data_IF_315026961689
#
_entry.id   IF_315026961689
#
_cell.length_a   1.000
_cell.length_b   1.000
_cell.length_c   1.000
_cell.angle_alpha   90.00
_cell.angle_beta   90.00
_cell.angle_gamma   90.00
#
_symmetry.space_group_name_H-M   'P 1'
#
loop_
_entity.id
_entity.type
_entity.pdbx_description
1 polymer ?
#
# COMPACT_ATOMS: atom_id res chain seq x y z
N UNK A 1 1.40 12.57 31.81
CA UNK A 1 2.06 12.27 30.26
C UNK A 1 2.58 13.46 30.23
N UNK A 2 2.94 14.16 28.94
CA UNK A 2 3.68 15.57 28.75
C UNK A 2 2.96 16.15 27.50
N UNK A 3 1.74 16.49 27.96
CA UNK A 3 0.94 16.78 27.07
C UNK A 3 0.79 18.48 26.82
N UNK A 4 1.60 19.57 27.45
CA UNK A 4 1.85 20.64 27.64
C UNK A 4 3.19 21.35 26.86
N UNK A 5 3.15 20.62 25.90
CA UNK A 5 4.64 20.87 25.23
C UNK A 5 4.33 21.81 23.49
N UNK A 6 5.33 22.04 22.73
CA UNK A 6 5.13 22.47 21.36
C UNK A 6 4.53 21.30 20.33
N UNK A 7 5.11 19.97 20.71
CA UNK A 7 5.21 18.84 19.79
C UNK A 7 3.16 18.35 20.31
N UNK A 8 2.48 18.75 21.42
CA UNK A 8 1.28 18.60 21.84
C UNK A 8 0.67 19.11 20.53
N UNK A 9 -0.15 17.69 20.03
CA UNK A 9 -1.59 18.42 19.32
C UNK A 9 -3.06 17.49 20.06
N UNK A 10 -3.77 18.05 20.33
CA UNK A 10 -5.19 17.31 20.50
C UNK A 10 -6.25 17.11 19.34
N UNK A 11 -5.92 16.78 18.40
CA UNK A 11 -6.44 16.44 17.23
C UNK A 11 -5.65 15.33 16.67
N UNK A 12 -5.49 14.35 18.05
CA UNK A 12 -5.14 12.98 17.71
C UNK A 12 -5.83 12.18 18.51
N UNK A 13 -5.77 10.61 18.20
CA UNK A 13 -6.81 9.95 18.56
C UNK A 13 -6.08 9.16 20.33
N UNK A 14 -7.21 9.78 21.55
CA UNK A 14 -6.82 9.51 22.48
C UNK A 14 -6.26 7.81 22.68
N UNK A 15 -7.09 6.91 22.29
CA UNK A 15 -7.28 6.07 22.77
C UNK A 15 -5.62 5.13 22.04
N UNK A 16 -4.91 5.65 21.19
CA UNK A 16 -3.64 5.26 20.87
C UNK A 16 -2.19 5.68 21.34
N UNK A 17 -2.40 6.83 22.35
CA UNK A 17 -1.12 7.10 22.97
C UNK A 17 0.03 6.64 23.71
N UNK A 18 -0.95 5.19 24.27
CA UNK A 18 0.26 3.92 24.95
C UNK A 18 0.21 2.48 24.22
N UNK A 19 -0.19 2.81 22.64
CA UNK A 19 -0.37 1.76 22.08
C UNK A 19 0.93 1.72 20.98
N UNK A 20 1.36 0.80 20.34
CA UNK A 20 2.18 0.54 19.37
C UNK A 20 1.03 0.84 18.24
N UNK A 21 1.86 1.47 17.19
CA UNK A 21 1.58 1.93 15.84
C UNK A 21 1.38 0.79 15.10
N UNK A 22 -0.30 0.92 14.49
CA UNK A 22 -0.58 0.02 13.60
C UNK A 22 -0.28 0.21 11.85
N UNK A 23 0.73 -0.39 11.47
CA UNK A 23 1.47 -0.44 10.34
C UNK A 23 0.69 -0.61 9.20
N UNK A 24 -0.77 -1.33 9.48
CA UNK A 24 -1.98 -2.22 8.49
C UNK A 24 -3.00 -1.46 8.96
N UNK A 25 -3.14 -0.42 9.93
CA UNK A 25 -4.65 -0.18 10.97
C UNK A 25 -5.25 -0.52 9.34
N UNK A 26 -6.57 -0.58 10.91
CA UNK A 26 -7.67 -1.28 10.43
C UNK A 26 -8.86 -0.68 11.52
N UNK A 27 -9.59 0.02 11.04
CA UNK A 27 -10.44 0.84 12.04
C UNK A 27 -11.36 -0.11 12.45
N UNK A 28 -11.93 -1.58 11.98
CA UNK A 28 -13.30 -2.29 12.08
C UNK A 28 -12.52 -3.24 12.82
N UNK A 29 -11.28 -3.74 12.42
CA UNK A 29 -10.84 -4.92 13.16
C UNK A 29 -10.21 -4.32 15.06
N UNK A 30 -10.27 -4.83 15.98
CA UNK A 30 -9.95 -4.56 17.35
C UNK A 30 -8.26 -4.73 17.45
N UNK A 31 -8.00 -3.87 18.15
CA UNK A 31 -6.13 -3.67 18.10
C UNK A 31 -5.63 -4.75 18.96
N UNK A 32 -4.97 -5.56 17.70
CA UNK A 32 -3.94 -6.34 18.31
C UNK A 32 -2.95 -5.55 18.87
N UNK A 33 -2.32 -6.33 19.89
CA UNK A 33 -1.32 -5.60 21.16
C UNK A 33 -0.08 -6.16 21.05
N UNK A 34 0.76 -5.55 21.72
CA UNK A 34 1.95 -5.91 22.79
C UNK A 34 2.54 -6.47 21.54
N UNK A 35 3.34 -8.09 21.59
CA UNK A 35 4.39 -8.40 21.01
C UNK A 35 4.06 -8.77 19.45
N UNK A 36 2.39 -9.27 19.42
CA UNK A 36 1.69 -9.68 18.17
C UNK A 36 1.72 -8.89 17.16
N UNK A 37 1.53 -7.31 17.44
CA UNK A 37 1.54 -5.91 16.80
C UNK A 37 2.94 -5.90 16.24
N UNK A 38 4.18 -5.68 17.28
CA UNK A 38 5.66 -6.08 16.16
C UNK A 38 6.10 -6.83 15.42
N UNK A 39 5.76 -7.72 15.83
CA UNK A 39 5.53 -9.26 14.56
C UNK A 39 4.52 -8.89 13.03
N UNK A 40 3.36 -8.05 13.76
CA UNK A 40 3.08 -7.93 12.29
C UNK A 40 3.03 -6.66 11.55
N UNK A 41 3.85 -5.16 12.48
CA UNK A 41 4.27 -4.52 11.65
C UNK A 41 5.73 -4.59 11.65
N UNK A 42 6.50 -5.52 11.42
CA UNK A 42 7.92 -5.86 10.86
C UNK A 42 7.89 -6.70 9.66
N UNK A 43 6.96 -7.56 10.00
CA UNK A 43 6.57 -8.34 8.68
C UNK A 43 5.43 -7.93 7.56
N UNK A 44 5.11 -6.71 8.02
CA UNK A 44 4.35 -5.58 6.74
C UNK A 44 5.19 -5.04 6.43
N UNK A 45 6.60 -4.21 7.29
CA UNK A 45 7.86 -3.88 6.65
C UNK A 45 8.52 -4.68 5.63
N UNK A 46 8.82 -5.48 6.04
CA UNK A 46 9.52 -6.75 4.81
C UNK A 46 8.32 -6.52 3.44
N UNK A 47 7.47 -6.55 3.55
CA UNK A 47 6.16 -6.99 2.25
C UNK A 47 6.38 -5.34 1.52
N UNK A 48 6.39 -4.46 2.11
CA UNK A 48 6.14 -3.07 1.58
C UNK A 48 7.34 -2.86 1.06
N UNK A 49 8.53 -3.19 1.57
CA UNK A 49 10.25 -2.34 1.08
C UNK A 49 10.52 -3.78 0.28
N UNK A 50 10.58 -4.66 0.70
CA UNK A 50 11.53 -5.87 0.36
C UNK A 50 10.82 -6.59 -0.89
N UNK A 51 9.45 -7.28 -0.19
CA UNK A 51 9.00 -8.50 -1.52
C UNK A 51 8.08 -7.32 -2.47
N UNK A 52 7.52 -6.45 -2.19
CA UNK A 52 6.37 -6.24 -3.57
C UNK A 52 7.03 -4.55 -3.55
N UNK A 53 8.17 -4.22 -3.47
CA UNK A 53 8.56 -3.27 -4.23
C UNK A 53 10.18 -3.49 -5.02
N UNK A 54 10.33 -4.71 -5.41
CA UNK A 54 11.44 -4.56 -6.20
C UNK A 54 11.70 -3.75 -7.64
N UNK A 55 11.17 -3.01 -7.58
CA UNK A 55 10.90 -2.30 -8.86
C UNK A 55 10.41 -0.88 -8.42
N UNK A 56 10.80 0.48 -9.46
CA UNK A 56 11.15 1.98 -8.98
C UNK A 56 9.57 2.08 -8.85
N UNK A 57 8.27 2.07 -9.92
CA UNK A 57 7.32 1.94 -10.04
C UNK A 57 6.22 1.54 -8.90
N UNK A 58 6.73 0.30 -8.68
CA UNK A 58 5.87 -0.28 -7.35
C UNK A 58 6.43 0.29 -6.07
N UNK A 59 7.63 0.84 -5.51
CA UNK A 59 8.11 1.56 -4.25
C UNK A 59 7.47 3.05 -4.71
N UNK A 60 7.98 3.87 -5.95
CA UNK A 60 7.49 4.98 -5.80
C UNK A 60 6.21 5.63 -6.57
N UNK A 61 5.44 4.21 -6.98
CA UNK A 61 4.56 4.67 -7.95
C UNK A 61 4.41 4.89 -9.11
N UNK A 62 3.56 4.99 -10.29
CA UNK A 62 3.62 4.86 -11.35
C UNK A 62 3.96 6.47 -12.16
N UNK A 63 4.33 6.73 -12.70
CA UNK A 63 4.83 8.40 -13.40
C UNK A 63 3.46 8.65 -13.61
N UNK A 64 3.39 10.28 -13.13
CA UNK A 64 2.47 11.08 -13.60
C UNK A 64 3.37 12.39 -14.89
N UNK A 65 2.57 12.39 -15.99
CA UNK A 65 3.63 13.50 -16.96
C UNK A 65 2.47 14.27 -17.45
N UNK A 66 2.43 15.53 -17.57
CA UNK A 66 2.00 16.29 -17.96
C UNK A 66 0.94 16.19 -18.88
N UNK A 67 -0.24 16.43 -18.95
CA UNK A 67 -1.74 16.39 -19.88
C UNK A 67 -2.11 15.05 -19.43
N UNK A 68 -3.43 15.11 -20.19
CA UNK A 68 -4.51 14.16 -20.04
C UNK A 68 -4.10 12.70 -20.29
N UNK A 69 -3.48 12.38 -21.02
CA UNK A 69 -2.82 10.91 -21.09
C UNK A 69 -1.96 10.54 -20.44
N UNK A 70 -0.98 11.95 -19.73
CA UNK A 70 0.02 11.35 -18.65
C UNK A 70 -0.56 10.79 -17.16
N UNK A 71 -1.41 10.85 -17.02
CA UNK A 71 -2.14 10.86 -15.32
C UNK A 71 -2.33 9.61 -15.39
N UNK A 72 -1.64 8.99 -14.31
CA UNK A 72 -1.67 7.52 -13.44
C UNK A 72 -1.98 8.09 -12.00
N UNK A 73 -2.81 6.80 -11.69
CA UNK A 73 -2.76 7.12 -10.06
C UNK A 73 -2.82 5.94 -9.25
N UNK A 74 -1.63 5.66 -9.77
CA UNK A 74 -1.41 4.18 -9.19
C UNK A 74 -0.18 4.13 -7.54
N UNK A 75 -0.07 4.73 -6.56
CA UNK A 75 0.49 5.21 -5.30
C UNK A 75 1.36 3.90 -5.29
N UNK A 76 3.17 4.27 -4.68
CA UNK A 76 3.66 2.88 -4.40
C UNK A 76 3.43 2.39 -3.14
N UNK A 77 4.12 1.53 -2.65
CA UNK A 77 4.00 0.48 -1.41
C UNK A 77 4.03 1.45 -0.37
N UNK A 78 4.65 2.11 -0.27
CA UNK A 78 5.34 3.26 1.22
C UNK A 78 3.69 3.83 1.37
N UNK A 79 3.59 4.41 0.22
CA UNK A 79 2.17 5.52 0.41
C UNK A 79 1.01 5.11 0.35
N UNK A 80 0.37 3.93 -0.55
CA UNK A 80 -0.47 3.12 0.40
C UNK A 80 -0.39 2.93 1.55
N UNK A 81 0.43 1.96 1.93
CA UNK A 81 1.12 1.81 3.35
C UNK A 81 2.44 1.46 4.26
N UNK A 82 2.88 1.44 4.99
CA UNK A 82 1.96 2.57 5.91
C UNK A 82 2.16 3.88 6.05
N UNK A 83 2.43 4.87 5.19
CA UNK A 83 1.81 6.13 5.35
C UNK A 83 0.66 6.29 5.65
N UNK A 84 -0.26 5.84 4.34
CA UNK A 84 -1.91 6.60 4.95
C UNK A 84 -2.35 5.79 5.67
N UNK A 85 -2.05 4.58 6.16
CA UNK A 85 -2.66 4.16 7.74
C UNK A 85 -1.86 5.05 8.91
N UNK A 86 -0.28 4.92 8.67
CA UNK A 86 -0.33 6.19 10.33
C UNK A 86 -1.29 7.68 10.25
N UNK A 87 -1.40 7.78 8.97
CA UNK A 87 -2.16 9.30 8.56
C UNK A 87 -3.87 9.44 9.72
N UNK A 88 -4.01 7.77 9.37
CA UNK A 88 -5.28 7.24 9.99
C UNK A 88 -5.92 7.09 11.61
N UNK A 89 -4.31 6.42 11.95
CA UNK A 89 -4.34 6.04 12.83
C UNK A 89 -3.85 6.83 13.92
N UNK A 90 -3.06 8.20 13.46
CA UNK A 90 -2.67 9.28 14.45
C UNK A 90 -4.11 10.27 14.70
N UNK A 91 -4.88 9.89 13.56
CA UNK A 91 -6.04 11.38 13.31
C UNK A 91 -7.13 10.94 14.30
N UNK A 92 -7.92 12.00 14.92
CA UNK A 92 -8.75 11.96 16.16
C UNK A 92 -10.13 11.65 15.42
N UNK A 93 -10.29 10.03 15.50
CA UNK A 93 -11.50 9.55 15.01
C UNK A 93 -12.97 9.77 14.83
N UNK A 94 -13.23 11.37 15.79
CA UNK A 94 -14.26 11.98 16.08
C UNK A 94 -14.40 13.02 15.36
N UNK A 95 -13.52 13.41 14.84
CA UNK A 95 -13.57 14.77 13.71
C UNK A 95 -14.22 14.06 12.43
N UNK A 96 -15.22 15.17 11.30
CA UNK A 96 -15.75 14.65 10.41
C UNK A 96 -14.22 13.95 9.00
N UNK A 97 -13.09 14.09 9.27
CA UNK A 97 -12.08 13.52 8.31
C UNK A 97 -10.80 13.42 8.92
N UNK A 98 -11.29 12.95 10.30
CA UNK A 98 -9.94 12.47 10.74
C UNK A 98 -8.96 13.37 11.07
N UNK A 99 -8.98 14.94 11.18
CA UNK A 99 -8.29 16.14 11.52
C UNK A 99 -6.99 15.68 12.69
N UNK A 100 -5.71 16.03 12.69
CA UNK A 100 -5.45 16.49 11.72
C UNK A 100 -4.26 15.22 10.99
N UNK A 101 -4.09 14.51 12.03
CA UNK A 101 -3.18 13.43 11.10
C UNK A 101 -3.98 12.45 9.82
N UNK A 102 -5.53 12.84 9.94
CA UNK A 102 -6.17 11.73 8.92
C UNK A 102 -6.23 12.57 7.83
N UNK A 103 -6.26 13.75 7.67
CA UNK A 103 -6.77 13.80 6.39
C UNK A 103 -5.49 15.21 5.79
N UNK A 104 -4.83 15.28 5.01
CA UNK A 104 -4.36 16.00 3.93
C UNK A 104 -4.12 17.08 4.18
N UNK A 105 -5.33 17.93 3.93
CA UNK A 105 -5.82 19.42 4.02
C UNK A 105 -4.78 19.97 5.42
N UNK A 106 -4.86 19.04 6.63
CA UNK A 106 -4.74 19.25 7.98
C UNK A 106 -3.74 18.84 8.29
N UNK A 107 -2.99 17.72 7.87
CA UNK A 107 -1.97 16.99 8.75
C UNK A 107 -0.22 17.86 8.72
N UNK A 108 -0.57 18.98 8.00
CA UNK A 108 0.68 19.56 8.31
C UNK A 108 0.52 20.18 9.82
N UNK A 109 -0.60 20.55 10.47
CA UNK A 109 -1.00 21.18 11.62
C UNK A 109 -0.31 20.41 12.78
N UNK A 110 -0.62 19.18 12.80
CA UNK A 110 0.34 18.43 13.56
C UNK A 110 1.62 18.34 13.20
N UNK A 111 2.48 18.75 14.35
CA UNK A 111 4.00 18.43 14.34
C UNK A 111 4.74 17.09 14.33
N UNK A 112 4.18 15.59 14.55
CA UNK A 112 4.11 14.88 14.07
C UNK A 112 4.32 14.47 12.75
N UNK A 113 3.66 15.07 11.54
CA UNK A 113 3.61 15.34 10.39
C UNK A 113 4.69 14.86 9.79
N UNK A 114 6.05 15.86 10.40
CA UNK A 114 7.29 16.34 9.80
C UNK A 114 7.93 14.75 10.05
N UNK A 115 7.91 14.04 11.15
CA UNK A 115 8.36 13.47 11.82
C UNK A 115 8.13 11.80 11.30
N UNK A 116 7.15 11.49 11.00
CA UNK A 116 6.51 10.51 9.84
C UNK A 116 7.04 10.68 9.05
N UNK A 117 6.77 11.83 8.18
CA UNK A 117 7.40 12.07 6.79
C UNK A 117 9.17 12.19 6.89
N UNK A 118 9.51 12.13 7.33
CA UNK A 118 11.30 12.13 7.68
C UNK A 118 11.38 10.47 7.44
N UNK A 119 10.64 10.13 8.45
CA UNK A 119 10.50 8.53 8.15
C UNK A 119 10.58 7.98 7.04
N UNK A 120 9.54 8.05 5.95
CA UNK A 120 9.44 8.00 4.94
C UNK A 120 10.32 8.36 3.71
N UNK A 121 11.01 9.66 4.06
CA UNK A 121 11.78 9.77 3.13
C UNK A 121 12.87 9.05 3.64
N UNK A 122 13.46 8.54 4.83
CA UNK A 122 14.66 7.68 5.28
C UNK A 122 14.27 6.36 4.90
N UNK A 123 13.20 5.67 4.42
CA UNK A 123 12.97 4.70 3.81
C UNK A 123 13.19 4.59 2.40
N UNK A 124 13.10 5.64 1.93
CA UNK A 124 13.66 6.25 0.40
C UNK A 124 15.41 5.44 0.70
N UNK A 125 15.91 6.01 1.50
CA UNK A 125 17.21 5.94 1.16
C UNK A 125 17.53 4.19 0.98
N UNK A 126 16.98 3.80 2.46
CA UNK A 126 17.15 2.51 2.69
C UNK A 126 16.62 1.67 1.50
N UNK A 127 15.03 1.87 0.80
CA UNK A 127 14.83 1.19 -0.28
C UNK A 127 16.13 0.50 -1.60
N UNK A 128 16.74 1.88 -1.49
CA UNK A 128 17.64 2.03 -2.85
C UNK A 128 18.91 0.86 -1.88
N UNK A 129 19.16 1.25 -1.59
CA UNK A 129 20.51 -0.13 -0.38
C UNK A 129 19.71 -1.08 -0.68
N UNK A 130 18.93 -1.48 -0.21
CA UNK A 130 18.46 -3.13 -0.38
C UNK A 130 18.23 -3.36 -1.43
N UNK A 131 18.10 -2.77 -2.79
CA UNK A 131 17.57 -3.11 -4.19
C UNK A 131 18.90 -2.91 -4.82
N UNK A 132 19.53 -2.32 -4.57
CA UNK A 132 21.02 -1.85 -5.08
C UNK A 132 20.56 -0.90 -6.18
N UNK A 133 19.57 0.07 -5.82
CA UNK A 133 18.65 1.07 -6.65
C UNK A 133 19.65 2.21 -7.29
N UNK A 134 20.56 2.20 -8.41
CA UNK A 134 21.26 3.33 -8.60
C UNK A 134 20.41 4.96 -9.63
N UNK A 135 20.89 5.80 -9.08
CA UNK A 135 20.00 6.44 -9.20
C UNK A 135 20.97 7.68 -9.78
N UNK A 136 20.63 8.54 -11.27
CA UNK A 136 19.00 8.88 -11.34
C UNK A 136 18.47 7.90 -12.46
N UNK A 137 17.38 7.46 -11.91
CA UNK A 137 16.48 6.21 -12.99
C UNK A 137 16.29 7.41 -14.55
N UNK A 138 16.36 6.37 -15.51
CA UNK A 138 16.08 7.19 -17.13
C UNK A 138 15.28 7.69 -16.87
N UNK A 139 13.87 8.77 -16.19
CA UNK A 139 13.20 9.47 -16.66
C UNK A 139 13.27 10.96 -16.57
N UNK A 140 13.54 11.61 -17.70
CA UNK A 140 13.74 12.91 -17.98
C UNK A 140 12.68 13.92 -17.51
N UNK A 141 11.87 13.06 -17.45
CA UNK A 141 10.37 13.75 -17.17
C UNK A 141 10.25 13.74 -15.96
N UNK A 142 10.21 12.86 -14.67
CA UNK A 142 10.18 12.80 -13.23
C UNK A 142 11.49 13.73 -13.11
N UNK A 143 12.80 13.72 -13.23
CA UNK A 143 13.68 14.21 -13.13
C UNK A 143 13.98 16.08 -13.18
N UNK A 144 13.13 16.84 -14.25
CA UNK A 144 12.91 17.99 -14.49
C UNK A 144 11.57 18.67 -13.81
N UNK A 145 11.15 17.33 -13.78
CA UNK A 145 9.79 18.17 -12.46
C UNK A 145 10.35 18.40 -11.40
N UNK A 146 9.33 19.85 -10.77
CA UNK A 146 9.55 20.87 -10.02
C UNK A 146 8.34 21.12 -9.28
N UNK A 147 9.62 21.86 -8.17
CA UNK A 147 7.92 22.20 -7.26
C UNK A 147 8.58 23.82 -6.70
N UNK A 148 7.67 24.57 -6.04
CA UNK A 148 7.99 26.23 -5.57
C UNK A 148 7.93 25.60 -4.07
N UNK A 149 9.29 26.19 -3.10
CA UNK A 149 9.02 26.39 -2.21
C UNK A 149 9.48 27.69 -1.33
N UNK A 150 9.23 27.96 -0.15
CA UNK A 150 9.71 29.35 0.79
C UNK A 150 10.80 28.49 1.41
N UNK A 151 12.13 29.19 0.94
CA UNK A 151 12.96 29.04 1.88
C UNK A 151 13.41 29.85 3.08
N UNK A 152 14.37 29.85 3.68
CA UNK A 152 14.08 30.12 5.66
C UNK A 152 14.13 31.78 5.43
N UNK A 153 14.78 32.18 3.99
CA UNK A 153 14.88 33.85 3.98
C UNK A 153 13.70 34.49 3.85
N UNK A 154 12.52 33.71 3.27
CA UNK A 154 11.06 33.97 2.70
C UNK A 154 11.64 34.27 1.29
N UNK A 155 11.88 33.74 0.53
CA UNK A 155 12.67 33.27 -0.93
C UNK A 155 12.09 32.58 -1.38
N UNK A 156 10.83 32.58 -2.26
CA UNK A 156 10.26 31.26 -3.24
C UNK A 156 11.58 31.01 -4.54
N UNK A 157 12.01 29.94 -3.99
CA UNK A 157 12.81 28.70 -5.11
C UNK A 157 11.84 27.90 -5.30
N UNK A 158 12.47 27.81 -6.97
CA UNK A 158 12.23 26.33 -7.65
C UNK A 158 13.31 25.26 -7.63
N UNK A 159 12.95 24.24 -6.93
CA UNK A 159 13.55 22.88 -6.47
C UNK A 159 13.05 21.93 -7.89
N UNK A 160 14.17 21.20 -8.64
CA UNK A 160 13.43 19.84 -9.68
C UNK A 160 13.84 18.93 -9.07
N UNK A 161 13.23 17.77 -9.15
CA UNK A 161 13.39 15.91 -8.21
C UNK A 161 15.30 16.19 -8.39
N UNK A 162 15.65 16.33 -9.63
CA UNK A 162 17.19 16.18 -9.79
C UNK A 162 18.10 15.96 -8.85
N UNK A 163 17.72 17.54 -8.54
CA UNK A 163 18.59 18.17 -7.11
C UNK A 163 18.33 17.47 -5.46
N UNK A 164 17.37 16.51 -5.36
CA UNK A 164 17.10 16.25 -4.01
C UNK A 164 17.27 14.92 -3.89
N UNK A 165 17.95 14.16 -5.05
CA UNK A 165 17.95 13.13 -5.06
C UNK A 165 19.76 12.37 -4.41
N UNK A 166 20.09 13.17 -3.81
CA UNK A 166 21.59 13.12 -2.60
C UNK A 166 21.15 13.64 -1.72
N UNK A 167 20.61 13.13 -0.36
CA UNK A 167 20.51 13.76 1.33
C UNK A 167 21.59 14.30 1.60
N UNK A 168 23.21 14.06 1.44
CA UNK A 168 24.24 14.51 1.63
C UNK A 168 24.28 15.84 0.92
N UNK A 169 24.22 15.81 -0.34
CA UNK A 169 24.08 17.32 -1.30
C UNK A 169 23.54 18.17 -0.38
N UNK A 170 21.99 17.58 0.03
CA UNK A 170 21.39 18.79 0.36
C UNK A 170 21.48 19.12 1.94
N UNK A 171 22.86 18.31 2.56
CA UNK A 171 23.35 18.80 3.82
C UNK A 171 22.45 17.94 5.19
N UNK A 172 22.45 16.80 4.66
CA UNK A 172 21.70 15.85 5.73
C UNK A 172 21.84 13.85 5.62
N UNK A 173 21.90 13.83 6.99
CA UNK A 173 21.71 11.92 6.53
C UNK A 173 20.81 11.43 8.14
N UNK A 174 20.56 10.92 7.51
CA UNK A 174 19.73 9.60 8.81
C UNK A 174 20.76 9.06 9.51
N UNK A 175 20.56 8.62 10.97
CA UNK A 175 21.38 7.70 11.95
C UNK A 175 21.13 6.57 11.39
N UNK A 176 22.09 5.50 11.42
CA UNK A 176 22.07 4.21 10.77
C UNK A 176 21.56 3.59 11.86
N UNK A 177 20.54 2.86 12.14
CA UNK A 177 19.76 2.13 12.91
C UNK A 177 19.60 0.40 12.60
N UNK A 178 19.60 -0.34 13.23
CA UNK A 178 19.41 -1.81 13.12
C UNK A 178 17.34 -1.99 12.24
N UNK A 179 17.68 -2.60 10.93
CA UNK A 179 16.83 -2.51 10.27
C UNK A 179 16.13 -4.12 10.48
N UNK A 180 15.27 -4.47 11.80
CA UNK A 180 14.77 -5.87 12.83
C UNK A 180 13.74 -5.77 11.79
N UNK A 181 13.02 -5.35 10.64
CA UNK A 181 12.13 -6.21 9.79
C UNK A 181 12.74 -6.95 8.50
N UNK A 182 14.33 -6.78 8.31
CA UNK A 182 14.65 -7.42 7.00
C UNK A 182 14.97 -9.00 7.06
N UNK A 183 14.79 -9.38 7.81
CA UNK A 183 14.72 -11.04 8.41
C UNK A 183 13.58 -11.80 8.34
N UNK A 184 11.88 -10.27 8.94
CA UNK A 184 10.51 -11.05 9.00
C UNK A 184 9.87 -11.00 7.96
N UNK A 185 10.39 -12.04 6.61
CA UNK A 185 9.81 -12.59 5.87
C UNK A 185 8.72 -13.28 6.09
N UNK A 186 7.62 -13.27 6.14
CA UNK A 186 6.47 -14.11 5.77
C UNK A 186 5.96 -15.84 6.00
N UNK A 187 5.61 -16.40 6.42
CA UNK A 187 5.48 -17.93 6.33
C UNK A 187 3.84 -17.76 5.36
N UNK A 188 4.09 -19.22 4.86
CA UNK A 188 2.27 -19.93 4.51
C UNK A 188 2.05 -19.85 5.54
N UNK A 189 0.58 -19.75 5.54
CA UNK A 189 -0.13 -19.93 7.25
C UNK A 189 -0.70 -21.68 7.50
N UNK A 190 -0.56 -22.34 5.87
CA UNK A 190 -0.47 -23.44 6.03
C UNK A 190 0.29 -24.01 4.46
N UNK A 191 0.39 -25.24 4.90
CA UNK A 191 1.43 -26.11 3.73
C UNK A 191 0.94 -25.43 2.16
N UNK A 192 1.35 -24.81 1.44
CA UNK A 192 1.10 -24.69 -0.15
C UNK A 192 0.33 -25.90 -0.68
N UNK A 193 0.97 -27.35 -0.69
CA UNK A 193 0.40 -28.83 -0.85
C UNK A 193 -1.01 -28.59 -0.38
N UNK A 194 -1.14 -28.75 0.79
CA UNK A 194 -2.73 -28.62 1.16
C UNK A 194 -3.59 -27.54 0.61
N UNK A 195 -3.15 -26.02 1.04
CA UNK A 195 -3.93 -24.95 -0.09
C UNK A 195 -4.19 -24.99 -1.33
N UNK A 196 -3.20 -25.92 -2.16
CA UNK A 196 -3.55 -26.22 -3.34
C UNK A 196 -4.50 -27.08 -3.45
N UNK A 197 -4.68 -28.13 -2.18
CA UNK A 197 -5.28 -29.35 -2.48
C UNK A 197 -6.91 -28.56 -2.30
N UNK A 198 -7.07 -27.63 -1.11
CA UNK A 198 -8.35 -27.29 -0.65
C UNK A 198 -9.02 -26.25 -1.59
N UNK A 199 -8.36 -25.21 -2.07
CA UNK A 199 -8.84 -24.38 -3.24
C UNK A 199 -8.92 -24.91 -4.42
N UNK A 200 -8.77 -26.10 -4.95
CA UNK A 200 -8.97 -26.91 -6.10
C UNK A 200 -10.33 -27.57 -6.13
N UNK A 201 -10.43 -28.14 -4.49
CA UNK A 201 -11.63 -28.57 -4.37
C UNK A 201 -12.87 -27.27 -4.48
N UNK A 202 -12.42 -26.63 -3.95
CA UNK A 202 -13.35 -25.24 -3.94
C UNK A 202 -13.64 -24.62 -5.38
N UNK A 203 -12.29 -24.97 -5.99
CA UNK A 203 -12.99 -24.47 -7.47
C UNK A 203 -13.68 -25.47 -8.25
N UNK A 204 -13.79 -26.91 -7.79
CA UNK A 204 -14.15 -27.99 -8.67
C UNK A 204 -16.18 -27.35 -8.19
N UNK A 205 -16.31 -27.12 -7.23
CA UNK A 205 -17.58 -27.04 -6.19
C UNK A 205 -17.91 -25.47 -7.08
N UNK A 206 -17.40 -24.45 -7.16
CA UNK A 206 -17.69 -23.56 -7.72
C UNK A 206 -18.36 -23.82 -9.14
N UNK A 207 -17.46 -24.37 -10.15
CA UNK A 207 -17.32 -24.75 -11.31
C UNK A 207 -19.10 -25.63 -11.58
N UNK A 208 -19.33 -26.50 -10.42
CA UNK A 208 -20.30 -27.59 -10.77
C UNK A 208 -21.49 -26.52 -10.33
N UNK A 209 -21.68 -25.63 -9.32
CA UNK A 209 -22.63 -24.67 -8.83
C UNK A 209 -22.70 -23.27 -9.82
N UNK A 210 -21.94 -23.15 -10.27
CA UNK A 210 -21.63 -21.92 -11.47
C UNK A 210 -22.41 -21.97 -13.19
N UNK A 211 -22.51 -23.18 -12.76
CA UNK A 211 -23.71 -24.18 -14.48
C UNK A 211 -24.77 -23.46 -14.20
N UNK A 212 -25.31 -23.06 -12.71
CA UNK A 212 -26.54 -22.46 -11.99
C UNK A 212 -26.77 -20.76 -12.12
N UNK A 213 -25.61 -20.49 -12.27
CA UNK A 213 -25.87 -18.80 -11.72
C UNK A 213 -24.55 -18.32 -12.93
N UNK A 214 -24.71 -17.32 -13.82
CA UNK A 214 -24.25 -16.79 -14.69
C UNK A 214 -23.66 -15.22 -13.80
N UNK A 215 -22.68 -15.00 -13.60
CA UNK A 215 -21.96 -13.61 -13.59
C UNK A 215 -22.94 -12.72 -12.42
N UNK A 216 -22.64 -12.85 -11.32
CA UNK A 216 -22.69 -10.98 -11.05
C UNK A 216 -21.68 -10.39 -10.44
N UNK A 217 -21.56 -9.44 -11.59
CA UNK A 217 -20.26 -8.62 -10.88
C UNK A 217 -20.82 -7.56 -9.94
N UNK A 218 -21.96 -7.62 -9.25
CA UNK A 218 -22.25 -6.66 -7.89
C UNK A 218 -21.70 -6.78 -6.99
N UNK A 219 -20.54 -6.32 -6.35
CA UNK A 219 -19.80 -5.68 -5.88
C UNK A 219 -19.83 -5.08 -4.63
N UNK A 220 -20.98 -5.69 -3.55
CA UNK A 220 -21.64 -5.28 -1.94
C UNK A 220 -20.76 -5.89 -1.36
N UNK A 221 -19.63 -5.57 -0.88
CA UNK A 221 -19.24 -5.79 0.75
C UNK A 221 -18.54 -7.35 0.76
N UNK A 222 -18.84 -8.14 -0.35
CA UNK A 222 -18.17 -9.57 0.02
C UNK A 222 -16.73 -9.93 -0.32
N UNK A 223 -16.15 -10.66 -0.30
CA UNK A 223 -14.67 -10.99 -0.37
C UNK A 223 -14.87 -11.62 -1.49
N UNK A 224 -14.03 -10.96 -2.90
CA UNK A 224 -13.87 -11.40 -4.19
C UNK A 224 -12.73 -12.42 -4.62
N UNK A 225 -13.60 -13.76 -4.93
CA UNK A 225 -12.52 -14.83 -5.11
C UNK A 225 -12.30 -15.33 -6.46
N UNK A 226 -10.87 -15.25 -6.91
CA UNK A 226 -11.13 -15.49 -8.48
C UNK A 226 -10.00 -16.33 -8.67
N UNK A 227 -10.13 -17.57 -9.79
CA UNK A 227 -8.90 -17.96 -10.07
C UNK A 227 -8.45 -17.28 -11.38
N UNK A 228 -7.25 -17.04 -11.53
CA UNK A 228 -6.64 -16.01 -12.49
C UNK A 228 -5.21 -17.23 -13.29
N UNK A 229 -5.07 -17.01 -14.58
CA UNK A 229 -4.25 -17.63 -15.27
C UNK A 229 -2.78 -16.98 -15.18
N UNK A 230 -1.40 -18.03 -15.27
CA UNK A 230 -0.28 -17.34 -14.90
C UNK A 230 0.31 -17.81 -16.48
N UNK A 231 0.90 -16.68 -16.89
CA UNK A 231 1.93 -17.08 -18.06
C UNK A 231 3.36 -17.50 -17.65
N UNK A 232 3.81 -18.09 -18.60
CA UNK A 232 5.34 -19.00 -18.28
C UNK A 232 6.13 -18.03 -19.30
N UNK A 233 6.48 -16.57 -18.65
CA UNK A 233 7.91 -15.82 -19.30
C UNK A 233 8.81 -15.70 -17.95
N UNK A 234 9.65 -14.87 -18.73
CA UNK A 234 11.40 -15.33 -18.20
C UNK A 234 11.55 -15.06 -16.82
N UNK A 235 12.25 -15.40 -16.06
CA UNK A 235 12.61 -14.94 -14.44
C UNK A 235 13.69 -13.94 -14.15
N UNK A 236 13.53 -12.90 -15.46
CA UNK A 236 14.15 -11.51 -14.70
C UNK A 236 13.30 -10.87 -14.63
N UNK A 237 11.82 -10.79 -14.93
CA UNK A 237 11.25 -10.45 -14.65
C UNK A 237 10.15 -10.37 -13.12
N UNK A 238 9.75 -8.72 -12.60
CA UNK A 238 8.68 -9.06 -11.48
C UNK A 238 7.54 -9.29 -11.98
N UNK A 239 7.04 -10.31 -11.76
CA UNK A 239 4.92 -10.84 -11.39
C UNK A 239 4.33 -9.72 -10.48
N UNK A 240 3.79 -8.48 -11.33
CA UNK A 240 2.54 -7.67 -10.50
C UNK A 240 1.06 -8.50 -10.91
N UNK A 241 0.82 -8.41 -9.75
CA UNK A 241 -1.00 -8.61 -9.52
C UNK A 241 -1.49 -6.97 -9.89
N UNK A 242 -2.15 -6.90 -11.01
CA UNK A 242 -3.16 -5.78 -10.96
C UNK A 242 -4.52 -5.54 -11.03
N UNK A 243 -4.80 -5.15 -10.05
CA UNK A 243 -6.25 -4.52 -9.72
C UNK A 243 -6.42 -3.98 -10.97
N UNK A 244 -6.99 -3.34 -11.69
CA UNK A 244 -7.20 -2.36 -13.20
C UNK A 244 -9.05 -2.01 -13.13
N UNK A 245 -9.36 -0.60 -12.81
CA UNK A 245 -10.69 0.12 -13.27
C UNK A 245 -11.36 -0.01 -11.79
N UNK A 246 -10.08 0.58 -11.05
CA UNK A 246 -10.79 0.80 -9.77
C UNK A 246 -11.13 2.07 -9.56
N UNK A 247 -12.34 2.06 -8.86
CA UNK A 247 -13.42 3.40 -8.86
C UNK A 247 -13.99 3.20 -7.04
N UNK A 248 -13.20 4.19 -6.56
CA UNK A 248 -13.52 4.33 -5.77
C UNK A 248 -14.57 5.83 -4.95
N UNK A 249 -14.94 6.11 -3.75
CA UNK A 249 -15.65 7.53 -3.18
C UNK A 249 -14.12 8.16 -2.44
N UNK A 250 -13.69 8.78 -3.04
CA UNK A 250 -12.69 10.33 -2.49
C UNK A 250 -12.88 10.73 -1.25
N UNK A 251 -14.35 10.92 -1.38
CA UNK A 251 -14.52 11.65 0.07
C UNK A 251 -14.46 10.72 1.52
N UNK A 252 -14.31 9.36 1.65
CA UNK A 252 -14.71 8.62 2.76
C UNK A 252 -12.96 7.76 2.52
N UNK A 253 -12.62 7.65 3.42
CA UNK A 253 -11.42 6.40 3.75
C UNK A 253 -11.93 5.29 2.80
N UNK A 254 -10.96 4.69 2.34
CA UNK A 254 -11.41 2.93 1.52
C UNK A 254 -10.27 2.58 1.51
N UNK A 255 -9.82 1.43 2.53
CA UNK A 255 -9.44 0.21 2.49
C UNK A 255 -9.65 -1.45 2.81
N UNK A 256 -8.91 -2.07 1.44
CA UNK A 256 -9.07 -3.44 1.49
C UNK A 256 -7.85 -4.37 1.28
N UNK A 257 -7.46 -5.16 2.07
CA UNK A 257 -6.45 -5.91 2.08
C UNK A 257 -6.67 -7.00 0.57
N UNK A 258 -5.45 -7.48 0.36
CA UNK A 258 -5.37 -8.20 -1.28
C UNK A 258 -4.27 -9.64 -0.56
N UNK A 259 -5.19 -10.71 -1.10
CA UNK A 259 -4.24 -11.92 -0.63
C UNK A 259 -4.32 -13.05 -1.95
N UNK A 260 -3.28 -13.86 -1.80
CA UNK A 260 -3.41 -14.70 -3.31
C UNK A 260 -3.19 -16.31 -2.39
N UNK A 261 -3.65 -17.32 -2.78
CA UNK A 261 -4.04 -18.71 -1.84
C UNK A 261 -4.65 -18.48 -1.15
N UNK A 262 -5.08 -17.71 -0.46
CA UNK A 262 -6.01 -18.05 0.74
C UNK A 262 -6.82 -18.69 0.99
N UNK A 263 -6.56 -19.63 1.97
CA UNK A 263 -7.69 -20.75 2.43
C UNK A 263 -8.24 -20.44 3.44
N UNK A 264 -9.02 -19.71 3.98
CA UNK A 264 -9.69 -18.99 4.97
C UNK A 264 -9.75 -17.49 5.10
N UNK A 265 -10.51 -16.98 5.32
CA UNK A 265 -10.38 -15.36 5.90
C UNK A 265 -10.20 -15.05 7.38
N UNK A 266 -10.34 -16.64 8.47
CA UNK A 266 -10.23 -16.19 9.64
C UNK A 266 -8.59 -16.05 9.69
N UNK A 267 -7.83 -16.39 9.20
CA UNK A 267 -6.48 -16.27 9.26
C UNK A 267 -5.61 -15.46 8.27
N UNK A 268 -5.74 -14.03 8.57
CA UNK A 268 -5.56 -12.88 7.69
C UNK A 268 -4.46 -11.95 8.21
N UNK A 269 -3.57 -11.42 7.25
CA UNK A 269 -3.07 -10.28 8.04
C UNK A 269 -1.29 -10.32 7.42
N UNK A 270 -1.02 -9.57 7.70
CA UNK A 270 0.79 -9.33 7.06
C UNK A 270 1.72 -10.28 7.55
N UNK A 271 1.64 -10.88 8.94
CA UNK A 271 2.52 -12.00 9.53
C UNK A 271 2.47 -13.37 8.23
N UNK A 272 1.17 -13.17 7.76
CA UNK A 272 1.07 -14.30 6.69
C UNK A 272 1.55 -14.23 5.18
N UNK A 273 2.51 -15.51 4.52
CA UNK A 273 2.55 -15.35 3.18
C UNK A 273 1.76 -14.91 1.65
N UNK A 274 0.60 -15.36 2.05
CA UNK A 274 -0.66 -15.22 2.00
C UNK A 274 -1.00 -13.97 1.62
N UNK A 275 -0.77 -12.84 2.29
CA UNK A 275 -0.84 -11.35 2.17
C UNK A 275 -0.20 -10.54 1.30
N UNK A 276 -0.50 -10.39 -0.24
CA UNK A 276 0.08 -9.47 -1.11
C UNK A 276 0.05 -8.32 -1.11
N UNK A 277 -0.33 -7.35 -0.48
CA UNK A 277 -0.67 -5.79 -0.31
C UNK A 277 -1.72 -5.35 0.22
N UNK A 278 -2.14 -3.76 0.85
CA UNK A 278 -3.28 -3.34 1.25
C UNK A 278 -3.03 -1.87 0.19
N UNK A 279 -4.95 -1.90 -0.18
CA UNK A 279 -4.06 -0.35 -0.85
C UNK A 279 -5.73 -0.06 0.66
N UNK A 280 -5.01 1.45 0.34
CA UNK A 280 -5.33 3.06 1.18
C UNK A 280 -5.62 3.55 0.58
N UNK A 281 -6.78 4.56 0.27
CA UNK A 281 -7.28 5.73 0.13
C UNK A 281 -7.64 6.72 0.92
N UNK A 282 -7.01 7.69 1.49
CA UNK A 282 -7.52 8.87 2.00
C UNK A 282 -8.72 9.67 1.53
N UNK A 283 -9.53 10.87 2.35
CA UNK A 283 -10.13 11.56 2.12
C UNK A 283 -9.19 12.40 1.41
N UNK A 284 -10.12 13.53 0.29
CA UNK A 284 -9.41 14.19 -0.84
C UNK A 284 -10.16 15.74 -0.53
N UNK A 285 -10.82 15.83 0.34
CA UNK A 285 -11.90 16.84 0.29
C UNK A 285 -12.04 17.99 0.29
N UNK A 286 -12.27 18.69 -0.80
CA UNK A 286 -12.05 20.32 -1.46
C UNK A 286 -10.94 20.32 -2.56
N UNK A 287 -10.08 19.40 -2.74
CA UNK A 287 -9.02 18.86 -4.30
C UNK A 287 -10.36 18.57 -5.33
N UNK A 288 -11.61 18.61 -5.35
CA UNK A 288 -12.15 18.91 -6.58
C UNK A 288 -11.58 19.14 -7.51
N UNK A 289 -11.12 18.25 -8.41
CA UNK A 289 -11.36 18.76 -10.03
C UNK A 289 -12.81 18.37 -10.76
N UNK A 290 -13.69 18.75 -11.45
CA UNK A 290 -14.95 17.79 -12.38
C UNK A 290 -14.44 16.83 -13.11
N UNK A 291 -13.15 16.52 -13.05
CA UNK A 291 -12.50 15.28 -14.30
C UNK A 291 -12.08 14.52 -13.35
N UNK A 292 -11.44 14.16 -11.86
CA UNK A 292 -10.86 13.25 -10.75
C UNK A 292 -12.18 12.25 -10.74
N UNK A 293 -13.40 12.51 -10.55
CA UNK A 293 -14.71 11.68 -10.21
C UNK A 293 -14.31 10.67 -10.44
N UNK A 294 -14.40 10.16 -11.81
CA UNK A 294 -14.58 8.54 -12.40
C UNK A 294 -12.99 8.39 -13.11
N UNK A 295 -12.53 8.85 -13.34
CA UNK A 295 -11.18 8.05 -13.40
C UNK A 295 -10.46 6.70 -12.75
N UNK A 296 -10.54 5.76 -13.61
CA UNK A 296 -10.36 4.55 -12.91
C UNK A 296 -8.79 4.74 -12.57
N UNK A 297 -8.75 3.92 -11.65
CA UNK A 297 -7.34 3.47 -11.29
C UNK A 297 -6.58 2.21 -11.29
N UNK A 298 -5.33 2.05 -10.96
CA UNK A 298 -4.91 0.70 -10.81
C UNK A 298 -4.09 0.38 -9.86
N UNK A 299 -4.30 -0.75 -9.30
CA UNK A 299 -3.15 -1.07 -8.26
C UNK A 299 -2.12 -2.11 -8.33
N UNK A 300 -1.03 -1.46 -8.66
CA UNK A 300 -0.08 -2.53 -8.60
C UNK A 300 0.73 -3.39 -7.20
N UNK A 301 0.94 -4.66 -6.81
CA UNK A 301 1.83 -5.78 -5.82
C UNK A 301 2.33 -6.22 -6.76
N UNK A 302 3.52 -6.36 -6.55
CA UNK A 302 4.69 -7.32 -6.79
C UNK A 302 4.74 -8.74 -6.15
N UNK A 303 4.59 -9.69 -6.39
CA UNK A 303 4.12 -11.38 -6.00
C UNK A 303 4.98 -11.82 -6.37
N UNK A 304 6.19 -11.72 -7.05
CA UNK A 304 7.15 -13.36 -7.49
C UNK A 304 7.16 -13.85 -6.30
N UNK A 305 7.97 -13.13 -5.21
CA UNK A 305 8.67 -13.88 -4.09
C UNK A 305 7.47 -14.37 -3.26
N UNK A 306 6.00 -14.16 -3.63
CA UNK A 306 4.99 -14.71 -2.74
C UNK A 306 4.29 -15.82 -3.59
N UNK A 307 4.53 -15.63 -4.90
CA UNK A 307 4.06 -17.15 -5.53
C UNK A 307 5.37 -18.12 -5.25
N UNK A 308 6.65 -17.59 -5.36
CA UNK A 308 7.29 -18.50 -4.82
C UNK A 308 7.49 -19.61 -3.40
N UNK A 309 7.19 -18.60 -2.22
CA UNK A 309 6.39 -19.04 -1.18
C UNK A 309 5.64 -19.72 -1.39
N UNK A 310 4.93 -19.98 -1.79
CA UNK A 310 3.41 -20.29 -2.55
C UNK A 310 3.79 -21.35 -2.91
N UNK A 311 4.98 -22.02 -3.41
CA UNK A 311 5.23 -23.03 -4.86
C UNK A 311 4.44 -23.02 -5.90
N UNK A 312 3.71 -21.49 -6.46
CA UNK A 312 2.39 -21.30 -7.41
C UNK A 312 3.01 -20.53 -8.57
N UNK A 313 4.26 -20.64 -8.55
CA UNK A 313 5.10 -19.85 -9.84
C UNK A 313 5.06 -20.08 -10.82
N UNK A 314 4.47 -21.83 -10.89
CA UNK A 314 4.33 -22.50 -12.54
C UNK A 314 2.85 -23.00 -12.14
N UNK A 315 2.00 -22.17 -11.36
CA UNK A 315 0.72 -23.03 -11.27
C UNK A 315 -0.04 -22.49 -12.68
N UNK A 316 -1.03 -23.11 -13.08
CA UNK A 316 -2.06 -22.56 -14.08
C UNK A 316 -2.37 -21.54 -13.79
N UNK A 317 -3.15 -21.76 -12.75
CA UNK A 317 -3.82 -20.39 -12.27
C UNK A 317 -3.60 -20.17 -10.39
N UNK A 318 -3.73 -18.78 -10.10
CA UNK A 318 -3.72 -18.57 -8.58
C UNK A 318 -5.03 -17.67 -8.09
N UNK A 319 -5.56 -18.12 -6.67
CA UNK A 319 -6.87 -17.47 -6.73
C UNK A 319 -6.62 -16.26 -5.32
N UNK A 320 -6.93 -15.29 -6.29
CA UNK A 320 -6.71 -13.70 -5.67
C UNK A 320 -7.90 -13.30 -4.72
N UNK A 321 -8.09 -12.90 -3.37
CA UNK A 321 -8.68 -12.84 -2.67
C UNK A 321 -8.80 -11.65 -2.05
N UNK A 322 -9.77 -10.15 -2.54
CA UNK A 322 -9.59 -9.19 -2.09
C UNK A 322 -10.69 -8.74 -0.42
N UNK A 323 -9.91 -8.43 0.50
CA UNK A 323 -10.55 -8.71 1.68
C UNK A 323 -11.65 -6.83 2.00
N UNK A 324 -12.46 -6.62 2.37
CA UNK A 324 -12.93 -5.34 2.18
C UNK A 324 -12.49 -5.11 3.76
N UNK A 325 -11.95 -3.80 3.96
CA UNK A 325 -11.62 -3.68 5.80
C UNK A 325 -12.35 -2.19 5.96
N UNK A 326 -13.23 -1.60 5.17
CA UNK A 326 -14.07 -0.30 5.50
C UNK A 326 -15.38 -0.68 5.23
N UNK A 327 -16.20 -0.26 5.99
CA UNK A 327 -17.82 -0.35 5.55
C UNK A 327 -17.81 0.71 3.79
N UNK A 328 -17.17 1.52 3.57
CA UNK A 328 -16.80 2.36 2.68
C UNK A 328 -16.87 1.73 1.69
N UNK A 329 -15.97 0.23 1.00
CA UNK A 329 -15.59 -0.23 0.18
C UNK A 329 -16.90 -1.03 -0.50
N UNK A 330 -18.57 -0.32 0.74
CA UNK A 330 -19.43 -1.06 -0.81
C UNK A 330 -19.77 -0.09 -1.89
N UNK A 331 -19.26 1.33 -1.98
CA UNK A 331 -19.30 1.84 -3.30
C UNK A 331 -17.82 1.79 -4.17
N UNK A 332 -17.30 1.09 -3.55
CA UNK A 332 -15.82 0.80 -4.55
C UNK A 332 -16.25 -0.54 -5.54
N UNK A 333 -15.76 0.10 -6.77
CA UNK A 333 -15.61 -1.17 -7.78
C UNK A 333 -14.51 -1.61 -8.24
N UNK A 334 -13.94 -2.56 -9.32
CA UNK A 334 -13.05 -2.59 -10.07
C UNK A 334 -13.38 -3.54 -11.60
N UNK A 335 -12.89 -3.14 -12.61
CA UNK A 335 -13.61 -4.04 -13.94
C UNK A 335 -12.69 -5.54 -13.93
N UNK A 336 -11.72 -5.67 -13.18
CA UNK A 336 -10.70 -7.00 -13.22
C UNK A 336 -9.50 -6.81 -12.44
N UNK A 337 -8.53 -8.13 -12.54
CA UNK A 337 -7.34 -8.08 -11.94
C UNK A 337 -6.42 -9.16 -13.26
N UNK A 338 -5.52 -9.04 -12.93
CA UNK A 338 -4.41 -10.00 -14.12
C UNK A 338 -3.38 -9.92 -13.49
N UNK A 339 -2.12 -10.34 -13.86
CA UNK A 339 -1.03 -10.78 -13.72
C UNK A 339 0.21 -9.93 -14.86
N UNK A 340 1.15 -8.93 -15.11
CA UNK A 340 1.47 -8.60 -15.53
C UNK A 340 3.06 -8.86 -15.27
N UNK A 341 4.29 -7.90 -15.87
CA UNK A 341 5.35 -8.77 -15.76
C UNK A 341 5.74 -6.92 -16.07
N UNK A 342 6.91 -6.92 -15.12
CA UNK A 342 7.39 -5.47 -14.73
C UNK A 342 9.27 -5.59 -15.13
N UNK A 343 9.88 -5.20 -15.99
CA UNK A 343 11.50 -4.88 -16.09
C UNK A 343 11.81 -4.08 -14.85
#
# INVERSE_FOLDING_TARGET
MFRDGPFDDSQREPTHFDEIVDLNYDEELGIVKGQERVNANLAFMYNQVVSAAKKPELFMGCPLYPGEDGFCDGPGTIELAPHNTIHTWVGLESNPNQENMGAFYSAGFDPCFYSNHANIDRIWDIWRDIHDMQMPINDTVWLDSHFYFYNENLQLIKMKVCDVLNTTKMGYIYEKTDLTWLDKRPKPFVSPQIAKHTLKIRENYYKETSRLYLLSNDIKGRSLENPMTIKDEMKEEEEVLVIYGVIINRDVKVKFDVYVNLVNETNVGPSYREFAGTFVGLPQMGMKSSRTINRKSSIKLGISELLNDLEADRDESIWVTILPRTTSCVDATFDGVRIEYMR
#
